data_IF_130786872613
#
_entry.id   IF_130786872613
#
_cell.length_a   1.000
_cell.length_b   1.000
_cell.length_c   1.000
_cell.angle_alpha   90.00
_cell.angle_beta   90.00
_cell.angle_gamma   90.00
#
_symmetry.space_group_name_H-M   'P 1'
#
loop_
_entity.id
_entity.type
_entity.pdbx_description
1 polymer ?
#
# COMPACT_ATOMS: atom_id res chain seq x y z
N UNK A 1 0.56 -0.21 -3.67
CA UNK A 1 1.04 -0.23 -2.65
C UNK A 1 2.24 0.79 -4.27
N UNK A 2 2.52 2.35 -3.77
CA UNK A 2 3.69 3.07 -3.78
C UNK A 2 3.14 3.11 -5.24
N UNK A 3 1.53 3.53 -5.04
CA UNK A 3 1.01 3.68 -6.74
C UNK A 3 0.37 4.85 -7.04
N UNK A 4 -0.08 5.81 -5.79
CA UNK A 4 -1.00 6.85 -6.29
C UNK A 4 -0.60 7.93 -4.29
N UNK A 5 0.80 7.91 -4.07
CA UNK A 5 1.61 8.63 -3.06
C UNK A 5 0.86 9.78 -2.66
N UNK A 6 0.87 10.92 -3.89
CA UNK A 6 0.05 12.05 -4.18
C UNK A 6 -1.73 12.11 -3.55
N UNK A 7 -2.22 11.31 -4.32
CA UNK A 7 -3.74 11.14 -3.85
C UNK A 7 -3.91 10.73 -2.79
N UNK A 8 -2.97 9.78 -1.85
CA UNK A 8 -3.19 8.98 -0.21
C UNK A 8 -3.16 10.74 0.12
N UNK A 9 -2.32 11.35 -0.14
CA UNK A 9 -1.94 12.38 0.81
C UNK A 9 -2.59 13.57 0.89
N UNK A 10 -3.35 13.90 -0.78
CA UNK A 10 -5.03 14.57 -1.00
C UNK A 10 -6.18 13.93 0.18
N UNK A 11 -6.15 12.98 -0.08
CA UNK A 11 -7.07 11.82 0.82
C UNK A 11 -6.79 12.33 2.29
N UNK A 12 -6.26 12.16 2.88
CA UNK A 12 -5.61 12.44 4.34
C UNK A 12 -6.01 13.70 4.58
N UNK A 13 -5.61 15.20 3.68
CA UNK A 13 -5.88 16.39 4.27
C UNK A 13 -7.16 16.44 3.64
N UNK A 14 -7.89 15.89 2.62
CA UNK A 14 -9.63 16.16 2.75
C UNK A 14 -10.10 15.24 3.46
N UNK A 15 -9.77 14.36 4.19
CA UNK A 15 -10.42 14.24 5.67
C UNK A 15 -10.59 14.67 6.72
N UNK A 16 -8.85 15.11 6.98
CA UNK A 16 -8.50 15.33 8.29
C UNK A 16 -8.43 17.13 8.30
N UNK A 17 -8.11 17.70 7.52
CA UNK A 17 -8.13 18.81 7.33
C UNK A 17 -6.11 18.77 7.41
N UNK A 18 -5.66 19.79 7.15
CA UNK A 18 -4.16 19.92 7.05
C UNK A 18 -3.39 19.70 8.36
N UNK A 19 -3.93 19.66 9.27
CA UNK A 19 -3.46 19.09 10.66
C UNK A 19 -1.81 19.60 10.86
N UNK A 20 -1.33 18.36 11.40
CA UNK A 20 0.09 18.17 11.34
C UNK A 20 0.82 18.19 9.53
N UNK A 21 0.03 17.88 8.68
CA UNK A 21 0.56 17.57 7.32
C UNK A 21 0.35 18.50 6.70
N UNK A 22 0.99 19.85 6.97
CA UNK A 22 1.01 21.32 5.96
C UNK A 22 1.74 21.12 5.23
N UNK A 23 2.10 22.27 4.42
CA UNK A 23 2.73 21.97 2.78
C UNK A 23 4.13 21.60 2.97
N UNK A 24 4.95 21.79 3.74
CA UNK A 24 6.22 21.63 4.11
C UNK A 24 6.02 19.79 4.80
N UNK A 25 5.80 19.57 5.41
CA UNK A 25 5.92 18.48 6.13
C UNK A 25 5.53 17.34 4.49
N UNK A 26 4.28 17.71 4.07
CA UNK A 26 4.21 17.32 2.29
C UNK A 26 5.07 17.10 1.49
N UNK A 27 6.07 18.24 1.60
CA UNK A 27 7.28 18.31 0.70
C UNK A 27 8.29 17.17 1.18
N UNK A 28 8.60 17.12 2.51
CA UNK A 28 9.61 16.20 3.25
C UNK A 28 8.66 14.78 2.94
N UNK A 29 7.48 14.43 3.44
CA UNK A 29 7.14 13.16 2.72
C UNK A 29 7.31 12.69 1.04
N UNK A 30 7.18 13.31 0.93
CA UNK A 30 7.34 13.66 -0.74
C UNK A 30 8.86 13.10 -1.25
N UNK A 31 9.71 13.86 -0.92
CA UNK A 31 10.86 14.10 -0.46
C UNK A 31 11.83 12.38 -0.40
N UNK A 32 11.57 11.92 0.72
CA UNK A 32 11.56 10.56 1.34
C UNK A 32 10.84 9.38 0.49
N UNK A 33 10.03 9.78 -0.04
CA UNK A 33 9.38 8.61 -0.68
C UNK A 33 9.66 8.77 -2.05
N UNK A 34 10.02 9.75 -2.81
CA UNK A 34 10.66 9.67 -4.13
C UNK A 34 12.37 8.95 -3.77
N UNK A 35 13.19 9.05 -2.38
CA UNK A 35 14.39 8.68 -2.22
C UNK A 35 13.94 6.89 -2.17
N UNK A 36 13.24 6.57 -1.19
CA UNK A 36 12.46 5.15 -1.56
C UNK A 36 12.09 4.46 -2.55
N UNK A 37 11.65 5.31 -4.18
CA UNK A 37 11.45 4.39 -5.29
C UNK A 37 13.04 4.32 -6.24
N UNK A 38 13.81 5.92 -5.46
CA UNK A 38 15.11 4.84 -6.27
C UNK A 38 15.93 4.29 -5.55
N UNK A 39 15.99 4.26 -4.32
CA UNK A 39 16.75 2.72 -3.93
C UNK A 39 16.37 1.46 -3.93
N UNK A 40 14.97 1.71 -4.01
CA UNK A 40 14.43 -0.16 -4.70
C UNK A 40 14.53 -0.04 -5.68
N UNK A 41 14.76 0.96 -6.72
CA UNK A 41 15.09 0.75 -8.49
C UNK A 41 16.38 0.58 -8.28
N UNK A 42 17.17 0.61 -8.07
CA UNK A 42 18.94 0.60 -7.75
C UNK A 42 18.94 -0.85 -7.09
N UNK A 43 18.06 -1.41 -6.40
CA UNK A 43 18.24 -2.43 -5.39
C UNK A 43 18.07 -3.45 -6.36
N UNK A 44 17.04 -3.73 -7.12
CA UNK A 44 16.62 -4.58 -8.28
C UNK A 44 17.47 -4.26 -9.29
N UNK A 45 18.10 -3.34 -10.10
CA UNK A 45 19.35 -3.76 -10.93
C UNK A 45 20.22 -4.39 -10.27
N UNK A 46 20.40 -4.30 -9.44
CA UNK A 46 21.65 -4.59 -8.36
C UNK A 46 21.63 -6.65 -8.41
N UNK A 47 20.50 -6.52 -8.83
CA UNK A 47 19.59 -8.07 -8.24
C UNK A 47 19.95 -8.94 -9.61
N UNK A 48 19.53 -8.12 -10.79
CA UNK A 48 19.15 -8.26 -12.23
C UNK A 48 20.88 -8.61 -12.64
N UNK A 49 21.75 -8.14 -12.61
CA UNK A 49 22.89 -8.20 -12.73
C UNK A 49 24.21 -9.68 -11.92
N UNK A 50 23.59 -9.88 -10.52
CA UNK A 50 23.81 -11.24 -10.07
C UNK A 50 23.29 -12.01 -10.50
N UNK A 51 22.63 -12.50 -11.00
CA UNK A 51 21.56 -13.26 -11.51
C UNK A 51 22.10 -13.58 -13.05
N UNK A 52 22.76 -12.94 -13.47
CA UNK A 52 23.37 -12.94 -15.25
C UNK A 52 24.56 -13.91 -15.89
N UNK A 53 25.37 -14.43 -14.67
CA UNK A 53 26.85 -15.41 -15.06
C UNK A 53 26.94 -15.85 -14.30
N UNK A 54 26.74 -17.48 -14.86
CA UNK A 54 27.84 -18.33 -14.91
C UNK A 54 29.06 -18.21 -15.60
N UNK A 55 30.25 -18.07 -15.23
CA UNK A 55 31.55 -17.84 -16.13
C UNK A 55 32.02 -16.75 -16.56
N UNK A 56 33.41 -16.54 -15.57
CA UNK A 56 34.83 -16.14 -16.05
C UNK A 56 35.44 -15.49 -14.74
N UNK A 57 36.65 -16.38 -13.78
CA UNK A 57 37.22 -16.07 -13.55
C UNK A 57 38.11 -15.37 -14.01
N UNK A 58 38.80 -13.91 -13.93
CA UNK A 58 39.75 -13.42 -14.65
C UNK A 58 40.21 -11.77 -13.62
N UNK A 59 41.18 -12.04 -12.97
CA UNK A 59 41.32 -10.58 -12.09
C UNK A 59 41.96 -9.83 -12.71
N UNK A 60 41.50 -8.60 -11.76
CA UNK A 60 42.42 -7.38 -12.00
C UNK A 60 42.37 -6.02 -10.96
N UNK A 61 42.79 -6.43 -10.25
CA UNK A 61 43.30 -4.80 -9.44
C UNK A 61 42.48 -3.57 -9.94
N UNK A 62 41.73 -2.45 -8.60
CA UNK A 62 42.37 -1.56 -8.61
C UNK A 62 41.35 -0.62 -8.80
N UNK A 63 40.38 -0.23 -8.12
CA UNK A 63 39.61 1.59 -8.02
C UNK A 63 38.43 1.43 -6.97
N UNK A 64 39.11 1.54 -5.54
CA UNK A 64 37.85 2.07 -4.46
C UNK A 64 37.09 3.28 -5.26
N UNK A 65 35.91 3.08 -5.81
CA UNK A 65 34.84 3.98 -5.68
C UNK A 65 35.22 4.83 -4.55
N UNK A 66 35.63 6.06 -4.88
CA UNK A 66 35.21 7.05 -3.58
C UNK A 66 33.72 7.40 -3.19
N UNK A 67 33.40 7.13 -1.58
CA UNK A 67 32.15 6.89 -0.91
C UNK A 67 32.01 8.24 -0.82
N UNK A 68 30.65 8.95 -1.89
CA UNK A 68 30.15 10.13 -1.65
C UNK A 68 29.79 10.31 -0.39
N UNK A 69 30.70 11.80 0.06
CA UNK A 69 30.35 12.21 1.35
C UNK A 69 28.39 12.38 1.19
N UNK A 70 27.30 11.70 1.27
CA UNK A 70 26.31 11.77 2.10
C UNK A 70 25.55 12.09 3.15
N UNK A 71 25.95 13.24 3.66
CA UNK A 71 25.43 13.27 5.32
C UNK A 71 23.92 12.74 5.18
N UNK A 72 23.95 11.35 5.93
CA UNK A 72 23.23 10.76 7.27
C UNK A 72 21.94 11.16 7.15
N UNK A 73 20.84 10.52 5.90
CA UNK A 73 20.01 9.64 6.28
C UNK A 73 20.04 8.53 6.11
N UNK A 74 19.95 7.23 7.69
CA UNK A 74 20.53 6.04 7.35
C UNK A 74 19.30 5.14 6.38
N UNK A 75 20.35 4.47 5.14
CA UNK A 75 20.40 3.42 4.28
C UNK A 75 18.45 3.09 4.48
N UNK A 76 18.45 2.70 6.00
CA UNK A 76 16.88 1.95 6.05
C UNK A 76 15.87 2.48 6.63
N UNK A 77 15.82 3.52 6.19
CA UNK A 77 14.77 4.96 6.36
C UNK A 77 13.88 4.65 4.60
N UNK A 78 12.33 4.43 4.76
CA UNK A 78 11.49 4.10 3.41
C UNK A 78 10.14 4.65 4.05
N UNK A 79 9.96 5.34 3.10
CA UNK A 79 8.18 5.83 2.84
C UNK A 79 7.30 5.28 2.12
N UNK A 80 6.42 4.65 2.30
CA UNK A 80 5.31 4.20 1.61
C UNK A 80 4.28 4.93 1.70
N UNK A 81 3.62 4.33 0.87
CA UNK A 81 2.18 4.50 0.58
C UNK A 81 0.88 3.26 0.32
N UNK A 82 0.41 2.80 0.84
CA UNK A 82 -0.83 1.80 1.30
C UNK A 82 -2.24 2.46 -0.01
N UNK A 83 -2.68 1.67 -0.91
CA UNK A 83 -4.06 2.37 -1.58
C UNK A 83 -4.93 0.83 -1.68
N UNK A 84 -6.38 1.56 -1.43
CA UNK A 84 -7.43 0.40 -1.52
C UNK A 84 -8.21 1.23 -2.98
N UNK A 85 -8.56 0.58 -4.00
CA UNK A 85 -9.16 1.12 -5.24
C UNK A 85 -10.35 0.32 -5.34
N UNK A 86 -11.70 1.04 -6.07
CA UNK A 86 -12.60 0.64 -6.58
C UNK A 86 -12.85 1.01 -7.47
N UNK A 87 -12.91 -0.28 -8.64
CA UNK A 87 -13.46 0.03 -10.50
C UNK A 87 -14.61 1.10 -10.03
N UNK A 88 -14.77 2.38 -10.99
CA UNK A 88 -15.58 3.16 -10.86
C UNK A 88 -17.28 2.69 -11.25
N UNK A 89 -17.03 1.79 -11.85
CA UNK A 89 -18.26 0.94 -12.33
C UNK A 89 -18.78 0.08 -11.26
N UNK A 90 -18.28 -0.35 -10.18
CA UNK A 90 -18.92 -0.58 -8.68
C UNK A 90 -19.17 0.40 -7.96
N UNK A 91 -18.90 1.36 -7.87
CA UNK A 91 -18.63 2.45 -6.69
C UNK A 91 -20.00 2.37 -6.65
N UNK A 92 -21.51 2.46 -6.79
CA UNK A 92 -22.67 2.40 -6.38
C UNK A 92 -22.93 1.42 -5.71
N UNK A 93 -22.14 0.21 -5.53
CA UNK A 93 -21.98 -0.52 -4.88
C UNK A 93 -21.62 -0.44 -3.49
N UNK A 94 -20.95 0.24 -3.17
CA UNK A 94 -19.69 1.05 -2.19
C UNK A 94 -20.51 1.57 -1.41
N UNK A 95 -20.69 1.44 -0.04
CA UNK A 95 -21.04 2.75 0.69
C UNK A 95 -19.96 3.12 1.13
N UNK A 96 -20.21 4.47 0.67
CA UNK A 96 -19.02 5.73 0.55
C UNK A 96 -19.19 6.81 1.76
N UNK A 97 -18.85 6.96 2.87
CA UNK A 97 -18.93 7.64 4.25
C UNK A 97 -18.92 9.11 3.91
N UNK A 98 -19.64 9.92 4.53
CA UNK A 98 -19.85 11.60 4.64
C UNK A 98 -18.52 12.22 4.66
N UNK A 99 -18.19 13.34 4.03
CA UNK A 99 -17.33 14.16 4.57
C UNK A 99 -17.82 14.74 5.99
N UNK A 100 -16.92 14.35 7.28
CA UNK A 100 -16.34 15.19 8.22
C UNK A 100 -16.81 16.69 7.93
N UNK A 101 -17.84 16.90 8.71
CA UNK A 101 -17.44 18.46 8.57
C UNK A 101 -17.12 18.83 9.83
N UNK A 102 -15.84 19.83 9.69
CA UNK A 102 -15.10 20.38 10.95
C UNK A 102 -15.61 20.76 11.80
N UNK A 103 -16.99 20.63 12.81
CA UNK A 103 -17.67 21.78 13.39
C UNK A 103 -16.20 22.25 14.45
N UNK A 104 -15.85 23.20 14.43
CA UNK A 104 -14.94 24.16 14.96
C UNK A 104 -15.10 24.14 16.52
N UNK A 105 -16.03 23.58 16.86
CA UNK A 105 -16.15 23.73 18.10
C UNK A 105 -15.46 22.30 19.22
N UNK A 106 -14.92 21.69 18.47
CA UNK A 106 -14.18 20.33 19.34
C UNK A 106 -12.61 20.82 19.60
N UNK A 107 -12.10 21.65 18.37
CA UNK A 107 -10.73 22.08 19.07
C UNK A 107 -10.70 23.22 19.60
N UNK A 108 -11.32 24.14 20.25
CA UNK A 108 -11.10 25.49 20.84
C UNK A 108 -10.96 24.74 22.09
N UNK A 109 -11.61 23.72 23.29
CA UNK A 109 -11.01 23.07 24.46
C UNK A 109 -9.71 23.03 24.80
N UNK A 110 -8.58 23.14 23.69
CA UNK A 110 -7.37 23.17 24.02
C UNK A 110 -6.12 23.89 23.49
N UNK A 111 -6.57 25.20 22.62
CA UNK A 111 -5.91 26.57 22.48
C UNK A 111 -6.04 27.68 23.02
N UNK A 112 -5.41 27.99 23.78
CA UNK A 112 -5.78 29.67 24.68
C UNK A 112 -4.50 30.02 24.00
N UNK A 113 -4.42 31.36 23.56
CA UNK A 113 -3.36 32.35 23.67
C UNK A 113 -2.37 32.04 22.31
N UNK A 114 -2.90 33.19 21.40
CA UNK A 114 -1.79 33.95 20.26
C UNK A 114 -2.79 34.72 19.50
N UNK A 115 -2.94 35.89 19.68
CA UNK A 115 -3.87 36.74 18.62
C UNK A 115 -2.59 37.24 17.11
N UNK A 116 -3.53 37.14 16.48
CA UNK A 116 -3.10 38.05 15.18
C UNK A 116 -2.37 38.59 14.43
N UNK A 117 -1.95 38.63 13.07
CA UNK A 117 -1.87 39.61 12.31
C UNK A 117 -2.15 39.03 10.64
N UNK A 118 -3.08 39.39 10.02
CA UNK A 118 -3.52 40.32 8.78
C UNK A 118 -2.41 39.77 7.48
N UNK A 119 -3.70 38.87 6.94
CA UNK A 119 -4.15 39.82 5.14
C UNK A 119 -2.99 39.24 3.98
N UNK A 120 -3.36 38.53 2.99
CA UNK A 120 -3.34 38.69 1.41
C UNK A 120 -3.91 37.97 0.64
N UNK A 121 -5.00 38.23 0.22
CA UNK A 121 -6.10 37.50 -0.84
C UNK A 121 -5.06 37.11 -1.72
N UNK A 122 -4.09 36.44 -2.19
CA UNK A 122 -4.29 35.80 -3.42
C UNK A 122 -4.58 34.53 -3.62
N UNK A 123 -5.53 34.22 -4.90
CA UNK A 123 -6.70 33.32 -5.37
C UNK A 123 -5.96 32.05 -4.68
N UNK A 124 -6.07 31.29 -3.74
CA UNK A 124 -5.69 30.03 -3.57
C UNK A 124 -6.29 29.17 -3.99
N UNK A 125 -7.19 29.47 -4.23
CA UNK A 125 -8.20 28.42 -5.14
C UNK A 125 -7.82 28.17 -6.55
N UNK A 126 -7.15 28.83 -6.90
CA UNK A 126 -6.14 28.85 -8.23
C UNK A 126 -5.17 27.84 -8.09
N UNK A 127 -4.65 28.01 -6.72
CA UNK A 127 -3.52 26.56 -6.41
C UNK A 127 -3.20 25.55 -5.92
N UNK A 128 -5.00 25.53 -5.51
CA UNK A 128 -5.25 24.54 -4.68
C UNK A 128 -6.26 23.40 -6.25
N UNK A 129 -7.14 24.32 -7.01
CA UNK A 129 -6.97 23.64 -8.17
C UNK A 129 -5.61 22.67 -9.04
N UNK A 130 -4.30 23.50 -8.76
CA UNK A 130 -3.32 22.95 -9.62
C UNK A 130 -2.70 21.31 -8.83
N UNK A 131 -3.05 21.55 -7.11
CA UNK A 131 -2.80 20.46 -6.63
C UNK A 131 -3.25 19.44 -6.47
N UNK A 132 -3.99 18.80 -7.36
CA UNK A 132 -4.71 17.08 -7.61
C UNK A 132 -5.70 16.80 -6.78
N UNK A 133 -6.34 17.92 -5.94
CA UNK A 133 -7.35 17.79 -4.63
C UNK A 133 -8.52 16.94 -5.14
N UNK A 134 -8.97 15.83 -5.12
CA UNK A 134 -10.20 15.28 -5.47
C UNK A 134 -10.85 16.21 -4.02
N UNK A 135 -11.90 17.07 -4.52
CA UNK A 135 -12.67 17.86 -3.32
C UNK A 135 -13.78 16.88 -3.03
N UNK A 136 -13.95 15.78 -3.55
CA UNK A 136 -15.22 15.16 -3.59
C UNK A 136 -15.15 13.47 -2.90
N UNK A 137 -15.44 12.93 -2.09
CA UNK A 137 -15.34 11.61 -1.98
C UNK A 137 -15.71 11.02 -3.20
N UNK A 138 -15.50 10.04 -3.91
CA UNK A 138 -15.50 8.35 -4.71
C UNK A 138 -15.28 9.57 -5.62
N UNK A 139 -14.15 10.58 -6.35
CA UNK A 139 -14.08 11.14 -7.38
C UNK A 139 -13.29 9.66 -7.99
N UNK A 140 -12.78 10.04 -9.41
CA UNK A 140 -12.20 9.01 -10.37
C UNK A 140 -10.53 9.10 -9.79
N UNK A 141 -9.86 8.36 -9.87
CA UNK A 141 -8.39 8.54 -9.62
C UNK A 141 -7.58 9.82 -11.18
N UNK A 142 -6.64 10.57 -10.51
CA UNK A 142 -6.16 10.76 -11.63
C UNK A 142 -4.85 10.54 -12.46
N UNK A 143 -4.29 9.37 -11.68
CA UNK A 143 -3.84 8.39 -12.22
C UNK A 143 -4.16 7.18 -12.97
N UNK A 144 -4.93 6.55 -12.71
CA UNK A 144 -5.77 5.27 -12.82
C UNK A 144 -7.45 5.70 -13.59
N UNK A 145 -7.48 5.66 -14.71
CA UNK A 145 -8.82 5.77 -15.82
C UNK A 145 -9.46 4.43 -15.02
N UNK A 146 -10.88 4.75 -14.50
CA UNK A 146 -11.51 4.19 -14.62
C UNK A 146 -11.84 2.98 -12.95
N UNK A 147 -10.76 3.87 -12.09
CA UNK A 147 -10.54 3.67 -10.34
C UNK A 147 -10.69 4.63 -9.58
N UNK A 148 -11.66 4.64 -8.54
CA UNK A 148 -11.47 5.42 -7.71
C UNK A 148 -10.68 5.25 -6.24
N UNK A 149 -9.94 6.18 -5.88
CA UNK A 149 -9.23 5.30 -4.32
C UNK A 149 -9.70 5.87 -2.85
N UNK A 150 -10.10 4.68 -2.60
CA UNK A 150 -11.38 4.62 -1.25
C UNK A 150 -10.71 4.66 -0.38
N UNK A 151 -9.45 4.38 0.30
CA UNK A 151 -8.84 4.38 1.28
C UNK A 151 -7.59 4.31 0.91
N UNK A 152 -6.28 4.99 1.67
CA UNK A 152 -5.19 4.64 1.73
C UNK A 152 -4.41 5.07 3.26
N UNK A 153 -2.51 4.62 3.41
CA UNK A 153 -2.17 4.87 4.46
C UNK A 153 -0.46 5.24 3.51
N UNK A 154 -0.35 6.78 4.45
CA UNK A 154 1.62 6.68 4.76
C UNK A 154 2.10 6.11 5.44
N UNK A 155 3.40 5.58 5.52
CA UNK A 155 3.69 4.98 6.65
C UNK A 155 5.24 4.89 6.61
N UNK A 156 6.03 4.66 7.04
CA UNK A 156 7.71 4.48 7.36
C UNK A 156 8.09 3.16 7.94
N UNK A 157 8.77 2.33 7.34
CA UNK A 157 9.87 1.63 7.59
C UNK A 157 11.19 2.09 8.03
N UNK A 158 11.70 0.97 9.48
CA UNK A 158 12.96 1.07 9.22
C UNK A 158 12.90 -0.14 10.26
N UNK A 159 13.93 -0.46 9.73
CA UNK A 159 14.90 -2.39 9.59
C UNK A 159 13.26 -3.11 9.69
N UNK A 160 12.46 -3.66 10.68
CA UNK A 160 11.73 -4.80 10.80
C UNK A 160 10.28 -4.09 11.50
N UNK A 161 10.46 -2.38 11.50
CA UNK A 161 9.63 -1.54 12.52
C UNK A 161 8.56 -0.81 10.97
N UNK A 162 7.38 -0.63 11.21
CA UNK A 162 6.65 0.14 9.87
C UNK A 162 6.16 0.67 11.39
N UNK A 163 5.33 2.07 10.98
CA UNK A 163 5.40 3.51 11.74
C UNK A 163 3.84 3.67 10.43
N UNK A 164 2.91 3.60 11.13
CA UNK A 164 1.01 4.08 10.20
C UNK A 164 1.37 5.61 10.52
N UNK A 165 1.69 6.72 9.96
CA UNK A 165 1.21 8.13 10.16
C UNK A 165 0.19 8.70 10.17
N UNK A 166 -0.24 8.80 8.93
CA UNK A 166 -2.08 9.03 8.35
C UNK A 166 -2.36 8.03 7.41
N UNK A 167 -4.02 7.81 7.71
CA UNK A 167 -4.66 7.04 6.62
C UNK A 167 -6.01 7.81 6.80
N UNK A 168 -6.69 7.86 5.58
CA UNK A 168 -8.03 8.75 5.20
C UNK A 168 -8.96 6.68 4.46
N UNK A 169 -10.14 6.84 4.88
CA UNK A 169 -10.91 6.21 4.61
C UNK A 169 -12.56 6.53 3.90
N UNK A 170 -12.57 6.65 3.07
CA UNK A 170 -13.97 7.43 1.93
C UNK A 170 -14.63 6.07 1.81
N UNK A 171 -14.51 4.78 1.73
CA UNK A 171 -15.93 3.58 1.76
C UNK A 171 -15.89 2.81 3.02
N UNK A 172 -16.77 2.42 3.38
CA UNK A 172 -17.13 1.19 4.60
C UNK A 172 -16.66 0.24 4.55
N UNK A 173 -15.39 -0.13 5.13
CA UNK A 173 -14.54 -1.23 5.38
C UNK A 173 -13.60 -1.30 4.50
N UNK A 174 -13.26 -0.05 3.48
CA UNK A 174 -12.10 0.28 3.17
C UNK A 174 -10.65 0.65 3.79
N UNK A 175 -10.94 1.24 4.75
CA UNK A 175 -9.86 1.54 5.98
C UNK A 175 -9.37 -0.15 6.72
N UNK A 176 -10.52 -1.38 6.72
CA UNK A 176 -10.09 -2.45 7.53
C UNK A 176 -9.52 -3.25 6.45
N UNK A 177 -9.56 -3.06 5.54
CA UNK A 177 -9.35 -4.10 4.22
C UNK A 177 -7.75 -3.33 3.92
N UNK A 178 -7.80 -2.29 3.68
CA UNK A 178 -6.55 -1.99 3.71
C UNK A 178 -5.30 -2.49 4.96
N UNK A 179 -5.63 -2.09 6.18
CA UNK A 179 -4.75 -2.49 7.43
C UNK A 179 -4.25 -4.25 7.33
N UNK A 180 -5.47 -4.55 7.06
CA UNK A 180 -5.36 -6.16 6.60
C UNK A 180 -4.52 -6.59 5.88
N UNK A 181 -4.34 -5.70 4.54
CA UNK A 181 -3.53 -6.19 3.63
C UNK A 181 -2.29 -5.80 3.70
N UNK A 182 -2.14 -4.57 4.43
CA UNK A 182 -0.98 -3.89 5.30
C UNK A 182 0.03 -4.69 6.36
N UNK A 183 -1.38 -5.46 7.08
CA UNK A 183 -0.29 -6.44 8.16
C UNK A 183 -0.01 -7.34 7.37
N UNK A 184 -0.63 -8.06 6.78
CA UNK A 184 -0.55 -9.21 6.13
C UNK A 184 0.93 -8.98 5.55
N UNK A 185 1.57 -8.03 4.13
CA UNK A 185 2.68 -8.17 3.63
C UNK A 185 3.63 -8.17 4.32
N UNK A 186 3.55 -6.83 5.65
CA UNK A 186 4.39 -6.99 6.43
C UNK A 186 4.83 -7.75 7.40
N UNK A 187 3.81 -8.33 8.15
CA UNK A 187 4.23 -10.36 8.43
C UNK A 187 4.95 -11.41 7.48
N UNK A 188 3.97 -10.82 6.22
CA UNK A 188 5.37 -12.12 4.80
C UNK A 188 6.82 -10.91 4.63
N UNK A 189 6.66 -9.98 5.41
CA UNK A 189 8.44 -9.22 5.02
C UNK A 189 8.90 -9.50 6.46
N UNK A 190 8.54 -10.26 7.24
CA UNK A 190 9.33 -10.38 8.12
C UNK A 190 9.42 -9.30 9.44
N UNK A 191 8.27 -8.35 9.48
CA UNK A 191 8.45 -7.02 10.29
C UNK A 191 7.79 -7.60 11.44
N UNK A 192 8.23 -6.72 12.32
CA UNK A 192 8.04 -7.77 13.65
C UNK A 192 6.86 -6.36 14.60
N UNK A 193 7.06 -5.46 14.07
CA UNK A 193 6.43 -4.39 15.09
C UNK A 193 5.97 -3.10 13.87
N UNK A 194 4.60 -3.29 13.71
CA UNK A 194 3.70 -2.07 13.63
C UNK A 194 3.04 -1.15 13.97
N UNK A 195 3.75 -0.31 14.78
CA UNK A 195 3.52 0.94 15.15
C UNK A 195 2.29 2.06 14.47
N UNK A 196 1.12 2.28 15.40
CA UNK A 196 -0.10 2.86 15.09
C UNK A 196 -0.35 4.10 15.60
N UNK A 197 0.95 4.34 16.13
CA UNK A 197 0.77 5.96 17.04
C UNK A 197 -0.09 5.99 18.61
N UNK A 198 -0.95 6.99 18.36
CA UNK A 198 -1.68 7.33 19.59
C UNK A 198 -2.84 5.85 19.72
N UNK A 199 -2.97 6.00 20.60
CA UNK A 199 -3.89 4.70 21.20
C UNK A 199 -5.16 5.34 21.14
N UNK A 200 -5.68 4.77 20.24
CA UNK A 200 -7.26 5.31 20.09
C UNK A 200 -8.46 4.00 20.16
N UNK A 201 -10.02 3.93 20.35
CA UNK A 201 -10.60 2.56 20.71
C UNK A 201 -10.57 1.96 19.33
N UNK A 202 -10.78 1.91 18.11
CA UNK A 202 -10.82 1.47 17.11
C UNK A 202 -9.91 0.34 17.07
N UNK A 203 -8.27 0.58 17.10
CA UNK A 203 -7.35 0.23 16.73
C UNK A 203 -7.12 -1.03 18.07
N UNK A 204 -7.42 -0.62 19.29
CA UNK A 204 -7.98 -1.79 20.17
C UNK A 204 -8.50 -2.76 19.72
N UNK A 205 -9.89 -2.78 19.17
CA UNK A 205 -10.90 -3.82 18.70
C UNK A 205 -10.09 -4.23 17.61
N UNK A 206 -9.29 -4.06 16.86
CA UNK A 206 -8.30 -4.35 15.80
C UNK A 206 -7.24 -5.34 16.33
N UNK A 207 -6.65 -5.42 17.81
CA UNK A 207 -5.85 -6.04 18.48
C UNK A 207 -4.60 -5.40 18.94
N UNK A 208 -4.65 -4.20 18.87
CA UNK A 208 -3.26 -3.28 18.70
C UNK A 208 -3.46 -3.39 20.58
N UNK A 209 -2.33 -3.57 21.06
CA UNK A 209 -1.85 -3.26 22.69
C UNK A 209 -1.41 -2.01 22.76
N UNK A 210 -1.55 -1.23 23.41
CA UNK A 210 -0.63 -0.22 24.54
C UNK A 210 0.44 -0.68 25.41
N UNK A 211 1.82 -0.01 24.90
CA UNK A 211 2.63 0.15 25.42
C UNK A 211 3.42 0.91 26.03
N UNK A 212 3.99 1.19 27.56
CA UNK A 212 4.44 1.76 27.68
C UNK A 212 5.75 2.71 27.12
N UNK A 213 5.85 4.08 26.77
CA UNK A 213 6.75 4.57 26.15
C UNK A 213 8.13 3.71 26.42
N UNK A 214 8.78 3.00 27.20
CA UNK A 214 9.82 2.79 28.11
C UNK A 214 10.31 1.49 27.24
N UNK A 215 9.14 0.65 27.43
CA UNK A 215 9.00 -0.58 26.91
C UNK A 215 9.40 -1.10 25.07
N UNK A 216 8.35 0.20 24.74
CA UNK A 216 8.09 0.83 23.30
C UNK A 216 9.40 1.11 22.79
N UNK A 217 10.16 1.94 23.51
CA UNK A 217 11.22 2.55 22.80
C UNK A 217 12.41 1.49 23.11
N UNK A 218 12.54 0.15 23.89
CA UNK A 218 13.30 -0.65 23.71
C UNK A 218 13.32 -1.40 22.64
N UNK A 219 11.83 -1.77 22.22
CA UNK A 219 11.25 -2.52 21.28
C UNK A 219 12.01 -2.12 19.70
N UNK A 220 11.37 -0.78 20.30
CA UNK A 220 11.72 0.23 18.71
C UNK A 220 13.40 0.23 18.45
N UNK A 221 14.09 0.56 19.17
CA UNK A 221 15.70 0.67 19.12
C UNK A 221 16.38 -1.01 18.99
N UNK A 222 15.59 -2.15 19.44
CA UNK A 222 16.02 -3.32 18.84
C UNK A 222 16.10 -3.77 17.38
N UNK A 223 14.13 -3.79 17.02
CA UNK A 223 13.74 -4.39 15.71
C UNK A 223 14.27 -3.06 14.57
N UNK A 224 14.80 -1.96 14.77
CA UNK A 224 14.87 -0.80 14.18
C UNK A 224 16.40 -1.08 13.34
N UNK A 225 17.31 -2.41 14.23
CA UNK A 225 18.29 -3.12 13.36
C UNK A 225 18.85 -3.96 13.17
N UNK A 226 16.58 -4.82 12.92
CA UNK A 226 16.48 -5.90 12.18
C UNK A 226 16.06 -5.86 10.68
N UNK A 227 16.89 -6.70 9.75
CA UNK A 227 16.08 -6.52 8.48
C UNK A 227 14.71 -7.54 8.37
N UNK A 228 14.17 -6.68 7.12
CA UNK A 228 12.58 -7.21 6.82
C UNK A 228 13.50 -7.33 5.18
N UNK A 229 13.00 -8.06 4.43
CA UNK A 229 12.59 -8.21 3.20
C UNK A 229 12.20 -6.80 2.42
N UNK A 230 12.20 -6.84 1.65
CA UNK A 230 11.99 -5.21 0.72
C UNK A 230 10.18 -5.17 0.51
N UNK A 231 9.50 -5.05 0.72
CA UNK A 231 8.16 -4.30 0.72
C UNK A 231 7.59 -5.23 -0.60
N UNK A 232 7.81 -4.55 -1.67
CA UNK A 232 7.97 -4.69 -3.27
C UNK A 232 8.11 -5.71 -3.82
N UNK A 233 9.11 -6.31 -3.33
CA UNK A 233 9.68 -7.91 -3.49
C UNK A 233 9.28 -9.01 -3.46
N UNK A 234 8.20 -8.33 -2.23
CA UNK A 234 7.26 -9.86 -1.35
C UNK A 234 6.32 -9.59 -2.08
N UNK A 235 5.67 -8.63 -2.71
CA UNK A 235 4.06 -7.77 -3.46
C UNK A 235 4.24 -8.93 -4.46
N UNK A 236 5.60 -8.89 -5.27
CA UNK A 236 5.80 -9.04 -6.60
C UNK A 236 6.06 -10.42 -6.94
N UNK A 237 6.11 -11.49 -5.44
CA UNK A 237 6.38 -12.43 -5.27
C UNK A 237 5.20 -13.16 -5.58
N UNK A 238 4.34 -12.64 -4.37
CA UNK A 238 3.50 -13.42 -4.06
C UNK A 238 2.28 -12.82 -5.46
N UNK A 239 2.48 -11.97 -6.29
CA UNK A 239 1.62 -11.59 -7.69
C UNK A 239 2.10 -12.97 -8.60
N UNK A 240 3.21 -12.58 -8.73
CA UNK A 240 3.76 -14.06 -9.97
C UNK A 240 3.21 -15.45 -9.41
N UNK A 241 3.12 -15.71 -8.21
CA UNK A 241 2.32 -16.82 -7.67
C UNK A 241 0.71 -16.83 -8.04
N UNK A 242 0.13 -15.85 -7.83
CA UNK A 242 -1.06 -15.76 -8.24
C UNK A 242 -1.85 -15.56 -9.55
N UNK A 243 -0.74 -15.11 -10.64
CA UNK A 243 -0.81 -15.26 -11.67
C UNK A 243 -0.67 -16.59 -12.28
N UNK A 244 0.41 -17.34 -11.85
CA UNK A 244 0.50 -18.84 -12.28
C UNK A 244 -0.75 -19.62 -11.84
N UNK A 245 -0.95 -19.55 -10.66
CA UNK A 245 -2.63 -20.20 -9.92
C UNK A 245 -4.21 -19.77 -11.21
N UNK A 246 -4.06 -18.83 -11.48
CA UNK A 246 -5.36 -18.41 -12.19
C UNK A 246 -5.62 -19.33 -13.38
N UNK A 247 -3.83 -19.07 -14.65
CA UNK A 247 -3.35 -19.58 -15.54
C UNK A 247 -3.75 -20.76 -15.62
N UNK A 248 -3.60 -21.88 -14.64
CA UNK A 248 -3.84 -23.40 -14.44
C UNK A 248 -5.17 -23.73 -14.41
N UNK A 249 -5.93 -22.72 -13.62
CA UNK A 249 -7.27 -22.76 -13.40
C UNK A 249 -8.06 -22.68 -14.75
N UNK A 250 -7.86 -21.51 -15.64
CA UNK A 250 -8.11 -20.87 -16.76
C UNK A 250 -8.15 -21.91 -17.73
N UNK A 251 -6.88 -22.54 -17.77
CA UNK A 251 -6.45 -23.74 -18.77
C UNK A 251 -7.42 -24.57 -18.90
N UNK A 252 -7.71 -24.80 -17.62
CA UNK A 252 -8.31 -26.52 -17.18
C UNK A 252 -9.90 -26.44 -17.45
N UNK A 253 -10.34 -24.57 -17.84
CA UNK A 253 -11.72 -24.37 -17.81
C UNK A 253 -11.90 -24.58 -19.33
N UNK A 254 -10.89 -24.08 -20.29
CA UNK A 254 -11.06 -24.31 -21.67
C UNK A 254 -10.67 -25.59 -22.09
N UNK A 255 -10.01 -26.60 -21.84
CA UNK A 255 -9.92 -27.58 -21.66
C UNK A 255 -11.37 -28.61 -21.55
N UNK A 256 -12.11 -28.49 -20.51
CA UNK A 256 -13.03 -28.93 -20.46
C UNK A 256 -14.45 -28.96 -21.29
N UNK A 257 -14.68 -27.07 -22.10
CA UNK A 257 -15.33 -27.06 -23.31
C UNK A 257 -15.13 -27.73 -23.84
N UNK A 258 -13.84 -28.42 -24.79
CA UNK A 258 -13.29 -29.07 -26.05
C UNK A 258 -14.13 -30.75 -25.91
N UNK A 259 -14.74 -30.79 -24.78
CA UNK A 259 -15.35 -32.17 -25.43
C UNK A 259 -17.02 -33.14 -25.04
N UNK A 260 -17.32 -31.24 -24.93
CA UNK A 260 -19.09 -31.88 -24.88
C UNK A 260 -19.88 -30.78 -26.14
N UNK A 261 -18.98 -31.19 -27.73
CA UNK A 261 -19.53 -30.45 -28.47
C UNK A 261 -19.51 -31.90 -29.51
N UNK A 262 -20.20 -33.07 -29.64
CA UNK A 262 -21.08 -34.21 -30.20
C UNK A 262 -22.16 -34.56 -29.61
N UNK A 263 -23.38 -34.94 -30.99
CA UNK A 263 -24.20 -35.43 -30.10
C UNK A 263 -25.29 -33.93 -29.74
N UNK A 264 -26.42 -33.44 -29.90
CA UNK A 264 -27.62 -34.19 -30.89
C UNK A 264 -28.23 -33.42 -31.40
N UNK A 265 -28.77 -33.35 -32.57
CA UNK A 265 -29.66 -32.60 -32.90
C UNK A 265 -31.59 -32.67 -32.53
N UNK A 266 -32.26 -31.63 -32.16
CA UNK A 266 -34.21 -31.75 -32.26
C UNK A 266 -34.15 -30.30 -32.08
N UNK A 267 -35.24 -29.82 -32.58
CA UNK A 267 -35.64 -28.46 -32.79
C UNK A 267 -36.74 -28.17 -31.68
N UNK A 268 -36.45 -26.53 -31.88
CA UNK A 268 -37.69 -25.53 -31.31
C UNK A 268 -38.33 -25.59 -29.91
N UNK A 269 -38.18 -24.70 -28.83
CA UNK A 269 -39.22 -24.34 -28.57
C UNK A 269 -38.70 -22.53 -28.16
N UNK A 270 -39.58 -21.89 -28.30
CA UNK A 270 -39.88 -20.40 -28.05
C UNK A 270 -39.61 -19.67 -26.52
N UNK A 271 -39.17 -19.23 -25.72
CA UNK A 271 -38.99 -18.70 -24.30
C UNK A 271 -38.29 -17.39 -24.24
N UNK A 272 -38.77 -16.70 -24.15
CA UNK A 272 -38.21 -15.13 -23.54
C UNK A 272 -36.77 -14.83 -22.95
N UNK A 273 -36.12 -14.13 -24.36
CA UNK A 273 -34.48 -13.79 -23.80
C UNK A 273 -34.58 -13.21 -22.79
N UNK A 274 -33.64 -13.30 -21.55
CA UNK A 274 -33.48 -12.31 -20.63
C UNK A 274 -32.07 -12.44 -21.63
N UNK A 275 -31.46 -10.95 -22.04
CA UNK A 275 -30.48 -10.50 -22.19
C UNK A 275 -29.55 -10.67 -21.01
N UNK A 276 -28.88 -11.82 -20.82
CA UNK A 276 -27.35 -11.65 -19.56
C UNK A 276 -26.72 -10.17 -20.42
N UNK A 277 -26.81 -9.68 -19.71
CA UNK A 277 -25.97 -7.84 -20.07
C UNK A 277 -24.75 -8.57 -19.72
N UNK A 278 -23.77 -9.14 -20.60
CA UNK A 278 -22.34 -8.97 -20.21
C UNK A 278 -21.89 -8.09 -19.55
N UNK A 279 -21.87 -7.87 -18.01
CA UNK A 279 -21.04 -7.19 -17.56
C UNK A 279 -19.39 -7.69 -17.88
N UNK A 280 -18.99 -6.84 -18.86
CA UNK A 280 -17.46 -6.42 -18.98
C UNK A 280 -16.90 -7.14 -17.70
N UNK A 281 -16.18 -8.19 -17.22
CA UNK A 281 -15.44 -8.23 -16.38
C UNK A 281 -14.15 -7.25 -16.14
N UNK A 282 -14.57 -6.58 -15.22
CA UNK A 282 -13.31 -5.69 -15.06
C UNK A 282 -11.96 -6.10 -14.33
N UNK A 283 -11.26 -5.74 -15.38
CA UNK A 283 -9.80 -6.13 -15.46
C UNK A 283 -8.93 -5.32 -14.34
N UNK A 284 -8.42 -5.11 -13.67
CA UNK A 284 -7.56 -4.44 -12.84
C UNK A 284 -6.40 -4.30 -13.25
N UNK A 285 -5.72 -3.17 -13.56
CA UNK A 285 -4.40 -2.84 -13.86
C UNK A 285 -3.24 -3.66 -13.63
N UNK A 286 -2.02 -3.77 -14.08
CA UNK A 286 -1.12 -4.66 -14.04
C UNK A 286 -0.02 -3.87 -12.19
N UNK A 287 -0.07 -5.30 -11.39
CA UNK A 287 0.89 -4.48 -10.01
C UNK A 287 -0.39 -4.47 -9.08
N UNK A 288 -1.72 -4.72 -9.71
CA UNK A 288 -2.86 -4.45 -8.32
C UNK A 288 -3.28 -5.95 -8.07
N UNK A 289 -3.59 -5.99 -6.74
CA UNK A 289 -4.34 -7.26 -6.03
C UNK A 289 -5.78 -6.80 -5.67
N UNK A 290 -6.49 -8.05 -6.02
CA UNK A 290 -8.01 -8.08 -5.79
C UNK A 290 -8.07 -8.27 -4.36
N UNK A 291 -8.53 -7.70 -3.74
CA UNK A 291 -8.83 -7.47 -1.86
C UNK A 291 -9.32 -9.40 -1.77
N UNK A 292 -10.34 -9.89 -2.49
CA UNK A 292 -10.42 -11.34 -2.54
C UNK A 292 -9.72 -12.13 -2.37
N UNK A 293 -8.48 -11.83 -3.50
CA UNK A 293 -7.43 -12.62 -3.61
C UNK A 293 -6.60 -12.53 -1.93
N UNK A 294 -6.74 -11.39 -1.92
CA UNK A 294 -5.59 -11.08 -0.23
C UNK A 294 -5.20 -11.74 0.24
N UNK A 295 -5.96 -12.95 1.25
CA UNK A 295 -6.11 -13.84 2.06
C UNK A 295 -5.38 -15.60 1.04
N UNK A 296 -5.67 -15.68 -0.10
CA UNK A 296 -5.10 -16.87 -0.59
C UNK A 296 -3.78 -16.44 -1.42
N UNK A 297 -3.68 -14.90 -1.81
CA UNK A 297 -2.30 -14.56 -1.74
C UNK A 297 -1.10 -14.56 -0.51
N UNK A 298 -1.49 -13.56 0.57
CA UNK A 298 -0.96 -13.20 1.49
C UNK A 298 -1.12 -13.98 2.70
N UNK A 299 -2.10 -14.96 2.92
CA UNK A 299 -2.53 -15.57 4.00
C UNK A 299 -2.05 -17.05 3.98
N UNK A 300 -1.43 -18.03 2.73
CA UNK A 300 -0.82 -18.79 3.39
C UNK A 300 0.56 -19.45 3.72
N UNK A 301 0.87 -20.37 4.15
CA UNK A 301 1.61 -20.53 5.24
C UNK A 301 3.12 -19.93 5.30
N UNK A 302 3.93 -19.88 6.54
CA UNK A 302 4.75 -18.97 6.46
C UNK A 302 6.25 -19.36 5.81
N UNK A 303 5.78 -20.70 5.09
CA UNK A 303 6.92 -21.47 4.58
C UNK A 303 7.95 -20.91 3.45
N UNK A 304 7.61 -19.42 2.86
CA UNK A 304 8.10 -18.08 1.62
C UNK A 304 9.75 -17.94 1.88
N UNK A 305 9.89 -17.46 3.38
CA UNK A 305 11.02 -16.62 3.26
C UNK A 305 12.77 -17.45 3.75
N UNK A 306 12.44 -19.17 3.92
CA UNK A 306 13.22 -20.32 3.64
C UNK A 306 13.99 -20.48 1.80
N UNK A 307 13.28 -19.83 1.27
CA UNK A 307 13.40 -20.20 -0.20
C UNK A 307 14.22 -18.82 -1.00
N UNK A 308 14.26 -17.25 -0.27
CA UNK A 308 14.82 -16.04 -0.29
C UNK A 308 15.94 -16.19 0.79
N UNK A 309 16.19 -16.38 1.76
CA UNK A 309 17.51 -16.07 2.32
C UNK A 309 18.28 -17.61 3.01
N UNK A 310 19.53 -18.12 2.57
CA UNK A 310 19.80 -19.05 3.37
C UNK A 310 20.70 -18.64 4.83
N UNK A 311 19.48 -18.57 5.19
CA UNK A 311 20.20 -18.10 6.60
C UNK A 311 19.30 -18.62 7.93
N UNK A 312 20.56 -18.73 8.99
CA UNK A 312 19.81 -19.84 10.23
C UNK A 312 18.50 -18.87 10.83
N UNK A 313 17.98 -19.87 10.87
CA UNK A 313 16.56 -19.56 12.06
C UNK A 313 16.95 -19.72 13.51
N UNK A 314 17.53 -18.00 14.04
CA UNK A 314 17.52 -18.03 15.30
C UNK A 314 16.10 -18.16 16.00
N UNK A 315 15.92 -18.46 17.63
CA UNK A 315 14.41 -18.48 18.28
C UNK A 315 13.78 -17.73 18.32
N UNK A 316 12.35 -17.23 17.73
CA UNK A 316 11.49 -16.42 17.74
C UNK A 316 11.07 -16.43 18.87
N UNK A 317 11.21 -15.63 20.12
CA UNK A 317 10.43 -15.38 21.59
C UNK A 317 9.42 -14.50 20.74
N UNK A 318 7.81 -15.08 21.25
CA UNK A 318 7.16 -14.13 20.51
C UNK A 318 6.23 -13.75 21.70
N UNK A 319 6.24 -11.79 21.27
CA UNK A 319 5.26 -10.86 22.53
C UNK A 319 4.14 -10.59 22.12
#
# INVERSE_FOLDING_TARGET
>A
MDKAFDEVLAGCVRRHGENWLWKPVRQCLRALHRRTLRDTELQRRRADVTEGSPGESSGSSGCEPEKPCNEDCPEDVQLHSFEVWVPLCNIEKVKLMPLQRISSEEWEASIDSAEEASATTTDLSEVLASLGSSSRVGEPSSRYKDLCLVAGEVGVSIGSVYTSLTAFTDADSAGTAQLAATRLLLSKSGYELLDLGMQLPYKESLGAKAFPRSVFLRLFRRLRERHAAPLEAVLQYYQGISHSANEMRNGAAEGAQGERAVKRNEPQTTACGTRSEGLSEFRAPEGFIECRNLLAVLGGSHNALDALEGVNSGETVKY
#
